data_IF_956390192331
#
_entry.id   IF_956390192331
#
_cell.length_a   1.000
_cell.length_b   1.000
_cell.length_c   1.000
_cell.angle_alpha   90.00
_cell.angle_beta   90.00
_cell.angle_gamma   90.00
#
_symmetry.space_group_name_H-M   'P 1'
#
loop_
_entity.id
_entity.type
_entity.pdbx_description
1 polymer ?
#
# COMPACT_ATOMS: atom_id res chain seq x y z
N UNK A 1 2.57 -17.00 0.86
CA UNK A 1 2.05 -15.71 1.27
C UNK A 1 0.57 -16.00 0.53
N UNK A 2 -0.73 -16.23 1.72
CA UNK A 2 -1.97 -16.78 1.42
C UNK A 2 -2.52 -15.35 0.89
N UNK A 3 -4.06 -15.99 0.06
CA UNK A 3 -4.97 -15.11 -0.29
C UNK A 3 -5.55 -14.66 0.70
N UNK A 4 -5.94 -13.34 0.17
CA UNK A 4 -7.37 -12.47 1.32
C UNK A 4 -7.94 -13.51 1.68
N UNK A 5 -8.73 -14.11 0.58
CA UNK A 5 -9.82 -14.94 0.98
C UNK A 5 -9.31 -15.92 2.05
N UNK A 6 -8.30 -16.64 2.23
CA UNK A 6 -8.00 -16.95 3.21
C UNK A 6 -7.20 -16.74 4.39
N UNK A 7 -6.89 -15.08 4.45
CA UNK A 7 -6.39 -14.21 4.88
C UNK A 7 -7.40 -13.95 6.30
N UNK A 8 -8.92 -13.65 5.54
CA UNK A 8 -10.32 -13.40 6.10
C UNK A 8 -10.94 -14.59 7.04
N UNK A 9 -10.56 -15.45 6.63
CA UNK A 9 -10.93 -17.19 7.43
C UNK A 9 -9.91 -17.32 8.52
N UNK A 10 -9.21 -16.67 8.80
CA UNK A 10 -7.72 -16.97 9.98
C UNK A 10 -8.55 -16.59 11.59
N UNK A 11 -8.45 -17.63 12.18
CA UNK A 11 -8.61 -17.25 13.66
C UNK A 11 -7.54 -15.81 14.08
N UNK A 12 -8.54 -15.72 14.89
CA UNK A 12 -7.64 -14.22 15.64
C UNK A 12 -6.19 -14.58 15.98
N UNK A 13 -5.68 -15.77 16.49
CA UNK A 13 -4.45 -15.67 17.27
C UNK A 13 -3.30 -15.83 16.01
N UNK A 14 -4.46 -16.88 14.94
CA UNK A 14 -2.69 -17.12 13.40
C UNK A 14 -2.94 -16.06 12.69
N UNK A 15 -4.08 -14.67 12.56
CA UNK A 15 -3.72 -13.64 12.18
C UNK A 15 -3.18 -12.71 13.14
N UNK A 16 -2.88 -13.21 14.28
CA UNK A 16 -1.51 -11.92 15.00
C UNK A 16 -0.74 -12.35 14.44
N UNK A 17 -0.14 -14.02 14.20
CA UNK A 17 1.35 -14.36 14.17
C UNK A 17 1.83 -14.05 12.88
N UNK A 18 0.89 -14.23 11.63
CA UNK A 18 0.69 -13.70 10.49
C UNK A 18 1.18 -12.39 9.82
N UNK A 19 0.57 -11.04 11.09
CA UNK A 19 0.95 -10.24 11.30
C UNK A 19 2.35 -9.55 11.45
N UNK A 20 2.76 -10.73 12.52
CA UNK A 20 4.21 -11.04 12.95
C UNK A 20 5.23 -11.14 12.02
N UNK A 21 4.87 -12.09 11.35
CA UNK A 21 5.72 -12.80 10.06
C UNK A 21 5.92 -11.72 8.78
N UNK A 22 4.91 -10.87 8.71
CA UNK A 22 4.32 -9.58 7.26
C UNK A 22 5.39 -8.73 8.34
N UNK A 23 5.45 -8.01 9.23
CA UNK A 23 6.57 -7.22 9.69
C UNK A 23 8.09 -7.53 9.03
N UNK A 24 8.24 -8.73 9.51
CA UNK A 24 9.71 -9.38 9.45
C UNK A 24 9.93 -9.35 7.90
N UNK A 25 9.29 -10.09 6.97
CA UNK A 25 9.19 -9.67 5.66
C UNK A 25 8.99 -8.65 5.16
N UNK A 26 8.68 -7.42 5.39
CA UNK A 26 8.63 -6.46 5.18
C UNK A 26 9.80 -5.26 5.17
N UNK A 27 10.67 -5.13 6.74
CA UNK A 27 11.39 -5.07 7.29
C UNK A 27 12.94 -5.45 6.35
N UNK A 28 12.75 -7.00 6.32
CA UNK A 28 14.05 -7.36 5.37
C UNK A 28 13.88 -7.05 3.50
N UNK A 29 12.82 -6.87 3.63
CA UNK A 29 12.81 -6.54 2.09
C UNK A 29 13.71 -5.31 1.39
N UNK A 30 14.56 -5.68 0.57
CA UNK A 30 14.83 -4.40 -0.19
C UNK A 30 14.32 -3.23 -1.08
N UNK A 31 13.25 -3.55 -1.60
CA UNK A 31 12.32 -2.82 -2.85
C UNK A 31 12.02 -1.21 -2.49
N UNK A 32 11.63 -0.98 -1.05
CA UNK A 32 11.38 0.36 -0.88
C UNK A 32 9.83 0.63 -1.42
N UNK A 33 9.18 -0.44 -1.12
CA UNK A 33 7.35 -0.50 -1.20
C UNK A 33 6.64 0.00 0.02
N UNK A 34 7.21 0.03 1.03
CA UNK A 34 6.79 0.88 2.12
C UNK A 34 7.53 1.93 2.31
N UNK A 35 7.10 3.42 2.52
CA UNK A 35 7.52 4.35 3.21
C UNK A 35 8.19 3.97 4.31
N UNK A 36 8.14 3.27 5.09
CA UNK A 36 8.71 2.74 5.95
C UNK A 36 9.91 2.49 6.29
N UNK A 37 10.10 1.42 5.23
CA UNK A 37 11.27 1.29 4.76
C UNK A 37 12.17 2.21 4.46
N UNK A 38 11.72 2.65 3.81
CA UNK A 38 12.60 4.40 3.44
C UNK A 38 12.85 5.58 4.32
N UNK A 39 11.82 5.37 5.55
CA UNK A 39 12.55 6.07 6.35
C UNK A 39 12.85 5.39 7.74
N UNK A 40 13.31 3.76 7.69
CA UNK A 40 13.54 2.98 8.87
C UNK A 40 12.53 3.32 10.21
N UNK A 41 11.24 3.82 9.60
CA UNK A 41 10.05 3.57 10.72
C UNK A 41 9.39 2.44 11.20
N UNK A 42 8.79 2.53 12.15
CA UNK A 42 7.96 1.19 12.52
C UNK A 42 6.91 1.31 11.58
N UNK A 43 5.85 0.18 11.25
CA UNK A 43 5.01 0.28 10.40
C UNK A 43 3.99 0.68 11.16
N UNK A 44 3.08 1.90 10.22
CA UNK A 44 1.94 2.14 10.25
C UNK A 44 0.84 1.56 10.43
N UNK A 45 0.09 1.21 11.20
CA UNK A 45 -1.13 0.05 11.93
C UNK A 45 -2.33 0.58 12.01
N UNK A 46 -3.21 0.13 12.29
CA UNK A 46 -4.73 0.33 12.49
C UNK A 46 -5.06 -0.89 13.11
N UNK A 47 -6.31 -0.90 13.83
CA UNK A 47 -6.87 -1.80 13.94
C UNK A 47 -6.62 -3.36 14.25
N UNK A 48 -7.54 -4.47 14.63
CA UNK A 48 -6.98 -5.94 14.52
C UNK A 48 -7.01 -7.21 13.14
N UNK A 49 -7.56 -6.59 12.04
CA UNK A 49 -8.24 -7.05 10.98
C UNK A 49 -6.89 -7.91 10.24
N UNK A 50 -7.36 -8.27 9.51
CA UNK A 50 -6.17 -8.70 8.10
C UNK A 50 -5.25 -7.83 7.24
N UNK A 51 -4.19 -7.56 7.68
CA UNK A 51 -3.54 -6.48 6.79
C UNK A 51 -4.00 -6.32 5.64
N UNK A 52 -3.80 -4.58 5.63
CA UNK A 52 -3.71 -4.33 3.95
C UNK A 52 -2.93 -3.09 4.01
N UNK A 53 -2.23 -3.27 3.03
CA UNK A 53 -1.40 -2.28 2.27
C UNK A 53 -2.15 -0.71 1.55
N UNK A 54 -2.08 0.26 2.20
CA UNK A 54 -2.75 1.75 1.58
C UNK A 54 -1.95 2.33 1.32
N UNK A 55 -1.75 2.50 -0.10
CA UNK A 55 -1.31 4.27 -0.82
C UNK A 55 -1.36 5.33 -0.23
N UNK A 56 -0.34 5.63 0.23
CA UNK A 56 -0.07 6.87 0.75
C UNK A 56 -0.50 8.33 0.32
N UNK A 57 -1.63 8.18 -0.50
CA UNK A 57 -2.64 9.30 -1.06
C UNK A 57 -3.97 9.11 -0.78
N UNK A 58 -4.46 8.21 0.19
CA UNK A 58 -5.60 7.46 1.02
C UNK A 58 -5.96 7.75 2.17
N UNK A 59 -6.75 8.75 2.52
CA UNK A 59 -6.63 8.99 3.88
C UNK A 59 -7.05 8.10 5.01
N UNK A 60 -6.10 7.31 6.31
CA UNK A 60 -6.35 6.99 7.01
C UNK A 60 -5.80 8.17 8.56
N UNK A 61 -6.98 7.74 9.37
CA UNK A 61 -6.74 8.58 10.26
C UNK A 61 -5.75 8.65 11.42
N UNK A 62 -5.31 9.70 11.49
CA UNK A 62 -3.73 9.82 12.67
C UNK A 62 -2.84 9.09 11.94
N UNK A 63 -3.00 8.86 10.57
CA UNK A 63 -1.64 8.64 9.60
C UNK A 63 -1.13 9.67 8.66
N UNK A 64 0.64 9.66 8.86
CA UNK A 64 0.68 10.82 8.31
C UNK A 64 0.86 10.68 6.55
N UNK A 65 -0.08 11.38 6.01
CA UNK A 65 -0.18 10.76 4.58
C UNK A 65 -0.37 12.18 3.71
N UNK A 66 1.16 12.12 3.36
CA UNK A 66 2.08 12.73 2.31
C UNK A 66 1.85 12.74 0.85
N UNK A 67 1.18 11.53 0.42
CA UNK A 67 1.00 11.80 -1.05
C UNK A 67 2.65 11.45 -1.83
N UNK A 68 3.44 10.96 -0.93
CA UNK A 68 4.93 10.90 -1.44
C UNK A 68 5.46 12.07 -1.96
N UNK A 69 4.93 13.45 -0.99
CA UNK A 69 5.47 14.81 -1.36
C UNK A 69 6.58 15.25 -0.09
N UNK A 70 7.17 16.53 0.06
CA UNK A 70 7.97 16.60 1.15
C UNK A 70 6.34 17.90 1.34
N UNK A 71 6.45 18.62 0.21
CA UNK A 71 5.26 20.06 0.85
C UNK A 71 3.73 19.04 1.95
N UNK A 72 3.90 17.89 1.81
CA UNK A 72 2.54 16.78 2.71
C UNK A 72 3.32 17.18 4.23
N UNK A 73 4.67 16.84 4.26
CA UNK A 73 5.11 16.66 5.70
C UNK A 73 4.72 17.88 7.11
N UNK A 74 4.19 16.79 7.66
CA UNK A 74 3.39 17.09 9.11
C UNK A 74 2.09 17.31 8.86
N UNK A 75 1.60 17.04 7.44
CA UNK A 75 -0.16 16.71 7.46
C UNK A 75 -0.37 15.22 8.16
N UNK A 76 -1.46 15.63 9.38
CA UNK A 76 -1.96 14.04 9.91
C UNK A 76 -3.14 13.86 9.39
N UNK A 77 -3.77 12.63 8.77
CA UNK A 77 -5.33 12.54 8.16
C UNK A 77 -6.51 12.98 9.32
N UNK A 78 -6.78 13.91 9.20
CA UNK A 78 -8.26 14.09 10.47
C UNK A 78 -9.59 13.01 10.31
N UNK A 79 -9.56 12.43 9.03
CA UNK A 79 -10.67 11.19 9.24
C UNK A 79 -10.23 10.12 8.49
N UNK A 80 -10.58 8.91 7.81
CA UNK A 80 -10.88 8.17 7.28
C UNK A 80 -11.39 8.52 6.12
N UNK A 81 -10.64 7.81 4.65
CA UNK A 81 -11.35 7.42 3.50
C UNK A 81 -12.33 6.76 3.58
N UNK A 82 -13.61 6.83 3.17
CA UNK A 82 -14.57 6.23 2.91
C UNK A 82 -14.57 4.63 2.46
N UNK A 83 -13.46 3.91 1.85
CA UNK A 83 -12.91 3.02 1.96
C UNK A 83 -12.46 2.79 2.82
N UNK A 84 -11.60 3.18 3.22
CA UNK A 84 -10.78 2.71 5.10
C UNK A 84 -11.98 2.19 6.09
N UNK A 85 -13.06 3.27 6.07
CA UNK A 85 -14.26 2.54 6.97
C UNK A 85 -14.92 1.51 6.46
N UNK A 86 -15.51 1.19 5.30
CA UNK A 86 -15.93 -0.07 4.62
C UNK A 86 -14.82 -1.31 4.61
N UNK A 87 -13.55 -0.94 4.84
CA UNK A 87 -12.59 -1.66 5.06
C UNK A 87 -12.50 -2.57 6.49
N UNK A 88 -12.21 -1.14 7.70
CA UNK A 88 -12.45 -1.90 8.71
C UNK A 88 -13.94 -2.28 9.09
N UNK A 89 -14.66 -2.24 8.96
CA UNK A 89 -16.25 -2.76 9.23
C UNK A 89 -16.02 -4.19 8.28
N UNK A 90 -15.19 -4.42 7.43
CA UNK A 90 -15.42 -6.22 6.54
C UNK A 90 -14.22 -6.81 7.27
N UNK A 91 -13.24 -6.61 8.84
CA UNK A 91 -12.47 -6.99 9.04
C UNK A 91 -11.16 -6.67 8.49
N UNK A 92 -10.57 -5.85 7.69
CA UNK A 92 -9.79 -5.50 7.29
C UNK A 92 -8.79 -4.31 7.50
N UNK A 93 -7.29 -4.00 7.91
CA UNK A 93 -7.02 -3.18 8.90
C UNK A 93 -5.85 -2.46 7.98
N UNK A 94 -5.80 -0.91 7.93
CA UNK A 94 -4.83 -0.50 7.03
C UNK A 94 -2.85 -1.39 7.63
N UNK A 95 -2.07 -1.26 7.35
CA UNK A 95 -1.18 -2.16 7.54
C UNK A 95 -0.08 -1.16 6.94
N UNK A 96 0.52 -0.50 6.88
CA UNK A 96 1.37 0.23 6.55
C UNK A 96 1.53 1.60 5.48
N UNK A 97 2.13 2.46 4.72
CA UNK A 97 1.67 3.76 3.65
C UNK A 97 2.78 2.78 2.76
N UNK A 98 1.93 2.77 1.11
CA UNK A 98 2.66 2.18 0.24
C UNK A 98 3.39 3.51 -0.29
N UNK A 99 4.46 3.35 -0.82
CA UNK A 99 5.18 4.57 -1.46
C UNK A 99 4.43 4.67 -3.34
N UNK A 100 4.73 5.72 -3.75
CA UNK A 100 4.37 6.19 -4.88
C UNK A 100 4.99 7.21 -5.46
N UNK A 101 4.69 7.72 -7.00
CA UNK A 101 5.08 8.96 -7.79
C UNK A 101 4.59 10.12 -6.95
N UNK A 102 5.03 11.30 -6.98
CA UNK A 102 4.54 12.59 -6.13
C UNK A 102 3.38 12.62 -6.65
N UNK A 103 2.26 12.91 -5.85
CA UNK A 103 1.02 13.03 -5.72
C UNK A 103 -0.16 12.36 -7.06
N UNK A 104 0.43 10.75 -6.90
CA UNK A 104 0.05 9.84 -8.13
C UNK A 104 0.48 10.20 -9.94
N UNK A 105 1.11 11.66 -9.83
CA UNK A 105 1.35 12.04 -10.81
C UNK A 105 3.14 11.45 -11.59
N UNK A 106 3.00 10.25 -12.35
CA UNK A 106 3.98 9.66 -12.62
C UNK A 106 4.02 7.93 -13.04
N UNK A 107 4.53 7.63 -13.51
CA UNK A 107 4.46 6.30 -14.01
C UNK A 107 5.83 5.14 -14.07
N UNK A 108 6.46 5.31 -12.76
CA UNK A 108 7.61 4.66 -12.45
C UNK A 108 7.73 4.27 -10.95
N UNK A 109 7.29 5.32 -9.84
CA UNK A 109 7.34 5.09 -8.75
C UNK A 109 9.21 5.99 -8.00
N UNK A 110 10.00 5.89 -9.31
CA UNK A 110 10.94 7.13 -8.72
C UNK A 110 10.94 8.40 -8.78
N UNK A 111 9.76 9.41 -8.97
CA UNK A 111 9.50 10.30 -8.57
C UNK A 111 9.21 10.30 -6.95
N UNK A 112 9.09 9.74 -6.44
CA UNK A 112 8.75 10.00 -4.55
C UNK A 112 9.46 10.43 -3.68
N UNK A 113 9.17 11.71 -3.16
CA UNK A 113 10.09 12.15 -2.18
C UNK A 113 11.22 11.03 -1.20
N UNK A 114 10.50 9.74 -1.03
CA UNK A 114 10.96 9.13 -0.08
C UNK A 114 12.24 8.59 -0.54
N UNK A 115 12.16 8.36 -1.97
CA UNK A 115 13.01 7.71 -2.61
C UNK A 115 12.27 6.78 -3.68
N UNK A 116 13.04 5.78 -4.38
CA UNK A 116 12.37 4.83 -5.85
C UNK A 116 11.87 3.63 -4.93
N UNK A 117 11.01 2.99 -5.28
CA UNK A 117 10.53 1.90 -5.29
C UNK A 117 10.99 1.00 -5.87
N UNK A 118 11.63 -0.24 -5.81
CA UNK A 118 11.98 -1.10 -6.65
C UNK A 118 11.38 -2.58 -7.51
N UNK A 119 10.91 -3.10 -8.37
CA UNK A 119 10.29 -4.10 -9.08
C UNK A 119 10.83 -5.41 -8.39
N UNK A 120 9.80 -6.40 -7.54
CA UNK A 120 9.93 -7.44 -6.87
C UNK A 120 11.18 -8.52 -7.62
N UNK A 121 10.68 -8.63 -9.14
CA UNK A 121 11.09 -9.39 -9.58
C UNK A 121 12.47 -8.97 -10.18
N UNK A 122 13.13 -8.33 -10.53
CA UNK A 122 14.52 -7.24 -10.87
C UNK A 122 14.34 -6.16 -10.10
N UNK A 123 15.26 -5.77 -8.96
CA UNK A 123 15.66 -4.63 -8.28
C UNK A 123 16.43 -3.67 -9.04
N UNK A 124 16.96 -4.24 -9.87
CA UNK A 124 17.30 -2.71 -11.17
C UNK A 124 16.20 -1.94 -11.86
N UNK A 125 15.07 -2.83 -12.18
CA UNK A 125 13.79 -2.43 -12.85
C UNK A 125 12.70 -1.42 -11.79
N UNK A 126 12.33 -0.73 -12.29
CA UNK A 126 11.13 0.22 -11.54
C UNK A 126 9.70 -0.68 -11.76
N UNK A 127 8.71 -0.48 -10.61
CA UNK A 127 7.54 -1.41 -10.13
C UNK A 127 6.47 -1.29 -11.30
N UNK A 128 6.89 0.45 -12.28
CA UNK A 128 5.50 1.20 -12.48
C UNK A 128 4.92 2.18 -11.47
N UNK A 129 4.00 2.66 -11.86
CA UNK A 129 3.00 4.06 -11.16
C UNK A 129 1.86 4.47 -11.82
N UNK A 130 1.11 5.08 -11.02
CA UNK A 130 1.96 5.80 -9.81
C UNK A 130 1.40 4.86 -8.40
N UNK A 131 0.38 3.80 -8.46
CA UNK A 131 0.51 3.11 -6.94
C UNK A 131 1.54 1.82 -7.12
N UNK A 132 2.95 1.94 -7.57
CA UNK A 132 4.18 1.31 -7.59
C UNK A 132 4.60 0.54 -6.42
N UNK A 133 4.48 1.21 -5.54
CA UNK A 133 4.45 0.69 -3.85
C UNK A 133 3.62 -0.49 -3.54
N UNK A 134 2.36 0.11 -4.02
CA UNK A 134 1.57 -0.97 -3.48
C UNK A 134 1.58 -2.37 -4.16
N UNK A 135 1.87 -2.20 -5.97
CA UNK A 135 1.67 -3.20 -6.45
C UNK A 135 2.87 -3.85 -6.47
N UNK A 136 4.17 -3.54 -6.08
CA UNK A 136 5.55 -4.08 -5.66
C UNK A 136 5.10 -5.10 -4.69
N UNK A 137 4.24 -4.14 -3.85
CA UNK A 137 4.38 -4.96 -2.18
C UNK A 137 3.80 -6.16 -2.55
N UNK A 138 2.84 -6.41 -2.97
CA UNK A 138 2.12 -7.59 -3.41
C UNK A 138 2.42 -8.84 -4.20
N UNK A 139 3.20 -8.14 -5.30
CA UNK A 139 4.13 -9.11 -6.18
C UNK A 139 5.21 -9.35 -5.49
N UNK A 140 6.05 -8.82 -4.66
CA UNK A 140 6.82 -9.14 -3.81
C UNK A 140 6.23 -10.00 -2.69
N UNK A 141 5.65 -10.53 -2.18
CA UNK A 141 4.81 -10.91 -1.03
C UNK A 141 5.00 -10.51 0.12
N UNK A 142 5.45 -9.18 0.28
CA UNK A 142 4.95 -8.56 1.40
C UNK A 142 3.77 -7.91 1.71
N UNK A 143 3.22 -8.17 0.94
CA UNK A 143 1.29 -7.95 1.12
C UNK A 143 0.84 -8.44 0.76
N UNK A 144 -0.25 -9.11 1.44
CA UNK A 144 -1.69 -9.94 0.89
C UNK A 144 -2.06 -9.16 -0.22
N UNK A 145 -2.46 -7.93 -0.18
CA UNK A 145 -3.62 -6.95 -1.20
C UNK A 145 -2.66 -5.83 -0.36
N UNK A 146 -3.13 -4.61 -1.23
CA UNK A 146 -3.25 -3.24 -1.21
C UNK A 146 -3.75 -2.32 -2.09
N UNK A 147 -4.92 -1.10 -1.60
CA UNK A 147 -5.57 -0.13 -2.20
C UNK A 147 -4.01 0.80 -3.10
N UNK A 148 -4.70 1.26 -4.13
CA UNK A 148 -3.68 2.17 -4.99
C UNK A 148 -5.06 3.58 -5.31
N UNK A 149 -4.63 4.33 -6.38
CA UNK A 149 -5.62 5.28 -7.18
C UNK A 149 -4.95 4.77 -8.66
N UNK A 150 -5.79 5.15 -9.67
CA UNK A 150 -6.01 5.02 -10.78
C UNK A 150 -6.46 5.53 -11.68
N UNK A 151 -5.59 6.99 -12.07
CA UNK A 151 -5.89 8.27 -12.92
C UNK A 151 -5.50 7.59 -14.85
N UNK A 152 -4.68 7.42 -14.55
CA UNK A 152 -3.99 6.97 -16.01
C UNK A 152 -3.43 5.62 -16.35
N UNK A 153 -3.86 4.74 -15.45
CA UNK A 153 -3.44 2.96 -15.57
C UNK A 153 -3.09 3.34 -14.53
N UNK A 154 -2.43 3.88 -13.50
CA UNK A 154 -1.72 3.81 -12.28
C UNK A 154 -2.43 2.68 -11.54
N UNK A 155 -3.21 1.69 -11.39
CA UNK A 155 -3.06 0.72 -10.28
C UNK A 155 -2.92 -0.36 -11.92
N UNK A 156 -2.92 -0.37 -13.08
CA UNK A 156 -3.27 -1.93 -13.82
C UNK A 156 -1.65 -1.52 -14.62
N UNK A 157 -1.11 -0.58 -14.49
CA UNK A 157 0.37 -0.40 -15.72
C UNK A 157 1.39 -0.88 -14.42
N UNK A 158 1.53 -0.45 -13.23
CA UNK A 158 1.92 -0.95 -11.88
C UNK A 158 2.04 -2.77 -11.83
N UNK A 159 0.69 -3.15 -11.54
CA UNK A 159 0.68 -4.34 -11.37
C UNK A 159 1.06 -5.45 -12.52
N UNK A 160 0.83 -5.00 -13.66
CA UNK A 160 1.40 -5.97 -14.86
C UNK A 160 2.85 -5.53 -14.71
N UNK A 161 3.73 -5.01 -14.51
CA UNK A 161 5.34 -4.87 -14.28
C UNK A 161 5.69 -5.42 -13.32
N UNK A 162 4.87 -5.64 -11.80
CA UNK A 162 5.05 -6.60 -10.73
C UNK A 162 4.08 -7.71 -10.78
N UNK A 163 3.76 -8.33 -11.92
CA UNK A 163 3.56 -9.82 -11.96
C UNK A 163 2.41 -9.71 -10.95
N UNK A 164 1.32 -9.13 -10.46
CA UNK A 164 0.17 -9.13 -9.93
C UNK A 164 -1.18 -8.43 -10.56
N UNK A 165 -2.26 -9.07 -10.18
CA UNK A 165 -3.28 -8.51 -10.22
C UNK A 165 -3.86 -6.57 -9.96
N UNK A 166 -4.52 -6.05 -11.11
CA UNK A 166 -4.56 -4.80 -10.66
C UNK A 166 -6.48 -4.55 -11.37
N UNK A 167 -7.10 -4.14 -10.87
CA UNK A 167 -8.21 -3.87 -10.97
C UNK A 167 -8.63 -2.06 -10.55
N UNK A 168 -9.15 -1.44 -11.86
CA UNK A 168 -9.48 -0.37 -11.75
C UNK A 168 -11.20 -0.45 -11.96
N UNK A 169 -11.83 -0.04 -11.20
CA UNK A 169 -13.42 -0.54 -11.05
C UNK A 169 -13.90 0.95 -11.94
N UNK A 170 -15.20 0.53 -12.70
CA UNK A 170 -16.02 2.01 -13.42
C UNK A 170 -15.73 3.34 -12.42
N UNK A 171 -15.61 3.79 -12.82
CA UNK A 171 -15.89 5.94 -12.28
C UNK A 171 -17.28 5.42 -11.78
N UNK A 172 -17.14 6.08 -10.35
CA UNK A 172 -18.47 6.23 -9.36
C UNK A 172 -18.80 5.13 -8.72
N UNK A 173 -18.23 3.50 -8.71
CA UNK A 173 -18.29 2.77 -7.88
C UNK A 173 -17.76 2.55 -6.27
N UNK A 174 -16.74 3.31 -6.51
CA UNK A 174 -15.94 3.10 -5.83
C UNK A 174 -15.56 5.22 -4.89
N UNK A 175 -15.98 5.35 -3.37
CA UNK A 175 -15.53 6.36 -3.14
C UNK A 175 -14.51 7.25 -3.66
N UNK A 176 -14.35 8.20 -3.90
CA UNK A 176 -12.94 8.71 -3.80
C UNK A 176 -12.81 10.40 -2.36
N UNK A 177 -13.80 10.22 -1.73
CA UNK A 177 -13.46 11.25 -0.55
C UNK A 177 -12.45 10.54 0.46
N UNK A 178 -11.29 11.30 0.43
CA UNK A 178 -10.01 10.53 1.46
C UNK A 178 -9.11 10.04 0.51
#
# INVERSE_FOLDING_TARGET
MITLKEALALPKEELIEFRKDLEKKIKESPIGAYIEQLTNSEISKRGEGVPLLIKDNINVKDWAVTCSSKILQGYIAPYNATVIDKLESAGISPFGRANMDEFAMGSSTETSFYGKTLNPHDISKVPGGSSGGSAAAVGGKIAIAALGSDTGGSIRQPAAFCGCVGMKPTYGRVSRFG
#
